data_IF_070053768497
#
_entry.id   IF_070053768497
#
_cell.length_a   1.000
_cell.length_b   1.000
_cell.length_c   1.000
_cell.angle_alpha   90.00
_cell.angle_beta   90.00
_cell.angle_gamma   90.00
#
_symmetry.space_group_name_H-M   'P 1'
#
loop_
_entity.id
_entity.type
_entity.pdbx_description
1 polymer ?
#
# COMPACT_ATOMS: atom_id res chain seq x y z
N UNK A 1 4.01 -3.72 13.45
CA UNK A 1 3.40 -2.20 13.98
C UNK A 1 4.88 -1.55 13.47
N UNK A 2 4.54 -0.27 13.04
CA UNK A 2 6.11 0.41 12.83
C UNK A 2 5.63 1.53 13.58
N UNK A 3 4.51 2.00 14.36
CA UNK A 3 4.39 2.99 14.83
C UNK A 3 2.91 3.32 15.55
N UNK A 4 2.31 4.29 16.26
CA UNK A 4 1.26 4.22 16.92
C UNK A 4 0.55 5.32 16.84
N UNK A 5 1.22 6.17 16.61
CA UNK A 5 0.41 7.51 15.92
C UNK A 5 1.29 8.08 15.20
N UNK A 6 0.66 8.10 13.72
CA UNK A 6 -0.46 7.60 13.09
C UNK A 6 0.10 5.98 13.36
N UNK A 7 -1.09 5.00 13.79
CA UNK A 7 -1.16 3.68 13.45
C UNK A 7 -0.34 3.37 12.22
N UNK A 8 1.02 2.95 12.24
CA UNK A 8 1.54 1.98 10.76
C UNK A 8 1.88 0.70 10.99
N UNK A 9 1.40 0.14 10.01
CA UNK A 9 1.50 -1.12 9.12
C UNK A 9 1.91 -1.94 8.58
N UNK A 10 3.29 -2.40 8.90
CA UNK A 10 4.25 -2.96 7.56
C UNK A 10 3.30 -4.47 7.34
N UNK A 11 3.26 -4.85 6.34
CA UNK A 11 2.49 -6.10 5.63
C UNK A 11 3.31 -6.77 4.87
N UNK A 12 3.68 -7.91 4.93
CA UNK A 12 4.15 -8.93 3.94
C UNK A 12 4.05 -9.88 2.85
N UNK A 13 2.59 -9.94 3.86
CA UNK A 13 1.35 -10.61 3.04
C UNK A 13 1.66 -10.28 0.95
N UNK A 14 1.55 -11.34 0.27
CA UNK A 14 1.72 -11.27 -1.23
C UNK A 14 0.74 -11.81 -2.07
N UNK A 15 -0.25 -12.67 -1.66
CA UNK A 15 -1.21 -13.52 -2.08
C UNK A 15 -2.49 -12.98 -1.76
N UNK A 16 -3.38 -13.75 -2.48
CA UNK A 16 -5.13 -13.12 -2.15
C UNK A 16 -5.30 -13.31 -0.84
N UNK A 17 -5.07 -14.79 -0.25
CA UNK A 17 -5.67 -15.22 1.11
C UNK A 17 -5.22 -14.68 2.23
N UNK A 18 -3.77 -14.11 2.43
CA UNK A 18 -2.95 -13.43 3.10
C UNK A 18 -3.13 -12.09 3.24
N UNK A 19 -3.58 -11.35 2.25
CA UNK A 19 -3.59 -10.56 1.91
C UNK A 19 -5.57 -9.71 2.40
N UNK A 20 -5.92 -10.91 1.79
CA UNK A 20 -7.67 -10.61 2.40
C UNK A 20 -8.21 -10.79 4.36
N UNK A 21 -7.30 -11.37 4.41
CA UNK A 21 -6.80 -11.86 6.20
C UNK A 21 -6.56 -10.41 6.66
N UNK A 22 -5.38 -9.71 6.19
CA UNK A 22 -4.99 -8.44 6.85
C UNK A 22 -6.14 -7.34 6.36
N UNK A 23 -6.51 -6.91 5.08
CA UNK A 23 -7.43 -6.12 5.13
C UNK A 23 -8.55 -5.94 5.65
N UNK A 24 -9.14 -7.60 6.31
CA UNK A 24 -10.33 -7.37 6.86
C UNK A 24 -10.34 -6.60 8.27
N UNK A 25 -8.77 -6.81 8.56
CA UNK A 25 -8.56 -6.91 10.37
C UNK A 25 -8.43 -5.34 9.97
N UNK A 26 -8.02 -4.59 8.85
CA UNK A 26 -7.74 -3.42 8.80
C UNK A 26 -9.15 -2.28 8.69
N UNK A 27 -9.74 -3.31 8.00
CA UNK A 27 -11.50 -1.93 7.51
C UNK A 27 -12.14 -2.49 8.79
N UNK A 28 -11.73 -3.55 9.65
CA UNK A 28 -12.57 -3.81 11.11
C UNK A 28 -12.02 -2.16 12.16
N UNK A 29 -11.43 -2.32 12.06
CA UNK A 29 -10.47 -0.89 13.16
C UNK A 29 -11.48 0.52 12.63
N UNK A 30 -12.03 0.40 11.43
CA UNK A 30 -13.02 1.68 11.48
C UNK A 30 -12.32 3.29 11.52
N UNK A 31 -11.46 3.18 10.93
CA UNK A 31 -10.56 4.34 10.81
C UNK A 31 -10.81 4.93 9.47
N UNK A 32 -11.17 6.81 10.02
CA UNK A 32 -11.76 6.64 8.81
C UNK A 32 -10.78 7.76 7.71
N UNK A 33 -10.12 7.70 7.98
CA UNK A 33 -8.68 8.30 6.73
C UNK A 33 -7.45 7.15 7.15
N UNK A 34 -7.46 6.02 6.04
CA UNK A 34 -6.40 5.16 5.77
C UNK A 34 -5.71 5.63 4.82
N UNK A 35 -4.06 5.20 4.75
CA UNK A 35 -3.03 6.00 3.91
C UNK A 35 -2.10 4.32 3.65
N UNK A 36 -2.75 4.39 2.15
CA UNK A 36 -2.03 2.81 1.67
C UNK A 36 -0.36 3.22 0.68
N UNK A 37 0.56 2.60 1.04
CA UNK A 37 2.34 2.93 0.68
C UNK A 37 1.92 1.32 -0.07
N UNK A 38 2.09 1.35 -1.38
CA UNK A 38 1.87 0.21 -2.16
C UNK A 38 2.96 -0.17 -3.52
N UNK A 39 3.16 -1.08 -3.63
CA UNK A 39 4.20 -1.87 -4.72
C UNK A 39 3.93 -3.13 -4.66
N UNK A 40 3.87 -3.99 -5.33
CA UNK A 40 4.21 -4.90 -6.15
C UNK A 40 5.37 -5.41 -6.58
N UNK A 41 5.42 -6.90 -7.05
CA UNK A 41 6.69 -7.26 -8.09
C UNK A 41 5.66 -7.63 -9.53
N UNK A 42 6.02 -7.84 -10.16
CA UNK A 42 5.41 -7.95 -11.49
C UNK A 42 4.66 -9.26 -11.59
N UNK A 43 3.55 -9.34 -11.22
CA UNK A 43 2.81 -10.72 -10.44
C UNK A 43 1.39 -10.61 -11.42
N UNK A 44 0.29 -11.62 -12.34
CA UNK A 44 -0.68 -11.74 -12.81
C UNK A 44 -1.73 -11.48 -12.14
N UNK A 45 -1.41 -12.04 -10.80
CA UNK A 45 -2.79 -11.84 -9.82
C UNK A 45 -3.07 -10.05 -9.21
N UNK A 46 -2.23 -9.32 -9.76
CA UNK A 46 -2.51 -8.20 -9.26
C UNK A 46 -4.24 -7.71 -9.62
N UNK A 47 -4.66 -7.86 -10.29
CA UNK A 47 -5.64 -7.16 -11.03
C UNK A 47 -6.84 -7.79 -9.70
N UNK A 48 -6.66 -9.01 -9.26
CA UNK A 48 -7.31 -9.92 -8.60
C UNK A 48 -7.47 -9.42 -6.76
N UNK A 49 -5.96 -8.95 -6.61
CA UNK A 49 -5.66 -8.46 -5.39
C UNK A 49 -6.35 -6.81 -5.13
N UNK A 50 -6.44 -6.14 -6.12
CA UNK A 50 -6.73 -4.70 -6.28
C UNK A 50 -7.83 -4.49 -5.36
N UNK A 51 -8.86 -5.95 -5.57
CA UNK A 51 -10.18 -5.73 -5.50
C UNK A 51 -10.33 -5.39 -3.51
N UNK A 52 -9.48 -6.13 -2.86
CA UNK A 52 -9.20 -6.34 -1.57
C UNK A 52 -9.28 -5.05 -0.79
N UNK A 53 -8.25 -4.00 -1.61
CA UNK A 53 -8.48 -2.64 -1.12
C UNK A 53 -9.45 -1.95 -1.04
N UNK A 54 -9.26 -1.13 -0.12
CA UNK A 54 -10.46 0.35 -0.10
C UNK A 54 -10.73 0.99 -1.01
N UNK A 55 -12.14 1.54 -1.65
CA UNK A 55 -12.06 2.52 -2.85
C UNK A 55 -11.25 3.89 -1.85
N UNK A 56 -12.26 4.21 -1.00
CA UNK A 56 -11.96 5.31 -0.33
C UNK A 56 -10.92 5.49 0.68
N UNK A 57 -9.60 5.71 0.06
CA UNK A 57 -8.32 5.67 0.95
C UNK A 57 -7.52 6.86 -0.19
N UNK A 58 -6.34 6.90 0.96
CA UNK A 58 -5.03 7.89 -0.22
C UNK A 58 -3.83 6.67 -0.26
N UNK A 59 -3.80 6.73 -1.66
CA UNK A 59 -2.60 5.76 -2.15
C UNK A 59 -1.53 6.15 -2.17
N UNK A 60 -0.23 5.74 -2.23
CA UNK A 60 0.90 6.15 -2.41
C UNK A 60 1.57 5.25 -3.34
N UNK A 61 1.83 4.80 -4.76
CA UNK A 61 2.09 4.30 -5.39
C UNK A 61 3.52 4.18 -5.58
N UNK A 62 4.35 3.10 -5.27
CA UNK A 62 6.19 3.18 -5.57
C UNK A 62 6.18 1.54 -5.89
N UNK A 63 7.20 1.52 -6.67
CA UNK A 63 7.89 0.19 -7.12
C UNK A 63 9.29 -0.06 -6.28
N UNK A 64 9.06 -1.48 -6.16
CA UNK A 64 10.40 -2.42 -5.25
C UNK A 64 11.54 -1.71 -5.69
N UNK A 65 13.06 -2.31 -5.34
CA UNK A 65 13.79 -1.59 -6.47
C UNK A 65 14.93 -3.18 -6.89
N UNK A 66 14.34 -3.98 -7.50
CA UNK A 66 14.12 -4.58 -8.27
C UNK A 66 14.24 -5.58 -9.07
N UNK A 67 14.05 -6.10 -10.39
CA UNK A 67 13.99 -6.44 -11.21
C UNK A 67 13.17 -6.61 -11.57
N UNK A 68 12.26 -7.69 -10.91
CA UNK A 68 10.74 -7.75 -11.15
C UNK A 68 9.69 -6.61 -10.58
N UNK A 69 10.50 -5.90 -10.29
CA UNK A 69 9.39 -4.38 -9.61
C UNK A 69 8.30 -4.29 -10.49
N UNK A 70 6.75 -4.17 -10.12
CA UNK A 70 6.02 -3.47 -11.17
C UNK A 70 5.87 -2.48 -11.47
N UNK A 71 6.14 -1.30 -12.45
CA UNK A 71 6.16 0.07 -12.47
C UNK A 71 5.27 0.21 -12.02
N UNK A 72 5.47 1.56 -11.10
CA UNK A 72 4.68 2.13 -9.95
C UNK A 72 3.20 3.04 -11.23
N UNK A 73 3.44 3.66 -12.14
CA UNK A 73 2.60 4.18 -12.78
C UNK A 73 1.85 3.56 -13.50
N UNK A 74 2.17 1.91 -13.60
CA UNK A 74 1.37 0.86 -14.10
C UNK A 74 0.37 0.04 -13.26
N UNK A 75 0.73 0.12 -12.10
CA UNK A 75 0.16 0.20 -10.67
C UNK A 75 -1.04 0.78 -10.27
N UNK A 76 -0.41 2.19 -10.61
CA UNK A 76 -1.55 3.47 -10.71
C UNK A 76 -2.43 3.84 -11.53
N UNK A 77 -2.66 3.43 -12.56
CA UNK A 77 -3.30 2.34 -13.72
C UNK A 77 -4.16 1.80 -13.89
N UNK A 78 -3.70 0.45 -12.87
CA UNK A 78 -4.59 -0.71 -12.47
C UNK A 78 -5.36 -0.31 -11.32
N UNK A 79 -5.03 0.65 -10.61
CA UNK A 79 -5.52 0.79 -9.66
C UNK A 79 -6.97 1.49 -9.37
N UNK A 80 -6.50 2.84 -10.62
CA UNK A 80 -7.44 3.93 -11.30
C UNK A 80 -8.55 3.08 -11.92
N UNK A 81 -8.44 2.22 -12.49
CA UNK A 81 -9.46 1.75 -13.52
C UNK A 81 -10.62 0.87 -12.66
N UNK A 82 -10.25 0.77 -11.20
CA UNK A 82 -10.64 0.40 -10.33
C UNK A 82 -11.21 1.39 -9.32
N UNK A 83 -11.28 2.43 -9.38
CA UNK A 83 -11.64 3.39 -8.31
C UNK A 83 -11.34 3.82 -7.20
N UNK A 84 -9.86 3.58 -7.44
CA UNK A 84 -8.68 3.70 -6.48
C UNK A 84 -7.71 4.54 -6.71
N UNK A 85 -7.67 5.76 -5.84
CA UNK A 85 -6.79 7.03 -6.68
C UNK A 85 -5.81 7.42 -6.02
N UNK A 86 -4.94 7.68 -6.40
CA UNK A 86 -3.29 8.54 -5.91
C UNK A 86 -1.87 9.14 -6.70
N UNK A 87 -0.76 9.24 -6.00
CA UNK A 87 0.05 9.66 -6.61
C UNK A 87 1.00 8.20 -7.21
N UNK A 88 1.95 8.41 -7.65
CA UNK A 88 3.00 7.77 -7.99
C UNK A 88 4.15 8.73 -7.62
N UNK A 89 5.19 7.85 -6.63
CA UNK A 89 6.55 8.39 -6.37
C UNK A 89 7.96 7.41 -6.90
N UNK A 90 8.99 8.09 -6.87
CA UNK A 90 10.14 7.42 -7.44
C UNK A 90 10.59 6.29 -6.52
N UNK A 91 10.29 5.88 -5.63
CA UNK A 91 11.00 5.09 -4.48
C UNK A 91 9.84 5.03 -3.01
N UNK A 92 9.91 3.41 -2.85
CA UNK A 92 9.59 3.32 -1.46
C UNK A 92 9.57 4.35 -0.64
N UNK A 93 10.79 4.88 -0.22
CA UNK A 93 11.06 5.51 0.71
C UNK A 93 10.24 7.01 0.63
N UNK A 94 10.15 7.64 -0.73
CA UNK A 94 9.88 8.80 -1.20
C UNK A 94 8.47 8.54 -0.91
N UNK A 95 7.74 6.97 -1.47
CA UNK A 95 6.44 6.92 -1.06
C UNK A 95 5.97 7.54 0.54
N UNK A 96 6.57 6.70 1.13
CA UNK A 96 6.89 6.47 2.55
C UNK A 96 6.50 7.85 3.18
N UNK A 97 8.04 9.01 2.80
CA UNK A 97 8.04 10.15 3.78
C UNK A 97 7.04 10.83 3.01
N UNK A 98 6.13 11.14 2.31
CA UNK A 98 5.47 11.80 1.62
C UNK A 98 4.08 10.92 2.68
N UNK A 99 3.50 10.65 2.74
CA UNK A 99 2.75 9.78 2.90
C UNK A 99 2.74 10.20 4.81
N UNK A 100 3.94 10.22 5.79
CA UNK A 100 3.94 10.35 6.87
C UNK A 100 3.43 12.00 6.93
N UNK A 101 4.52 12.55 6.08
CA UNK A 101 4.54 14.30 6.23
C UNK A 101 2.50 14.84 5.70
N UNK A 102 2.12 13.96 5.43
CA UNK A 102 0.20 13.73 5.15
C UNK A 102 -0.51 13.49 6.03
N UNK A 103 -0.03 12.42 6.66
CA UNK A 103 -0.62 11.50 7.37
C UNK A 103 -1.16 12.13 8.80
N UNK A 104 -2.24 12.78 9.69
CA UNK A 104 -2.35 12.46 11.36
C UNK A 104 -2.26 11.75 12.01
N UNK A 105 -2.20 12.11 13.06
CA UNK A 105 -2.29 11.31 14.56
C UNK A 105 -3.00 10.05 14.51
N UNK A 106 -4.20 10.36 13.90
CA UNK A 106 -5.06 9.73 14.40
C UNK A 106 -5.73 8.71 12.78
N UNK A 107 -5.05 8.68 11.85
CA UNK A 107 -4.87 8.56 10.89
C UNK A 107 -4.35 6.99 10.99
N UNK A 108 -4.73 5.83 9.31
CA UNK A 108 -3.85 4.73 9.68
C UNK A 108 -3.14 4.88 8.11
N UNK A 109 -2.01 3.59 8.53
CA UNK A 109 -0.44 3.59 7.56
C UNK A 109 -0.59 2.33 7.28
N UNK A 110 -0.80 2.22 5.87
CA UNK A 110 -0.56 0.69 5.04
C UNK A 110 0.43 0.13 4.85
N UNK A 111 1.76 -0.43 4.95
CA UNK A 111 2.96 -0.06 3.94
C UNK A 111 2.88 -1.91 3.68
N UNK A 112 2.90 -1.86 2.34
CA UNK A 112 2.53 -3.38 1.68
C UNK A 112 2.79 -3.49 0.10
N UNK A 113 2.46 -4.64 -0.38
CA UNK A 113 1.69 -5.31 -1.66
C UNK A 113 3.23 -6.34 -2.04
N UNK A 114 4.84 -6.27 -0.85
CA UNK A 114 5.56 -6.99 -1.15
C UNK A 114 6.53 -7.28 -0.16
N UNK A 115 6.90 -8.21 0.02
CA UNK A 115 8.31 -8.45 1.21
C UNK A 115 9.14 -7.14 0.90
N UNK A 116 9.74 -6.82 -0.70
CA UNK A 116 10.59 -5.76 -1.19
C UNK A 116 10.24 -4.65 -0.41
N UNK A 117 9.13 -3.96 -0.43
CA UNK A 117 8.41 -2.99 -0.07
C UNK A 117 9.17 -2.78 1.26
N UNK A 118 8.44 -3.71 1.70
CA UNK A 118 8.83 -3.04 3.50
C UNK A 118 10.30 -3.41 3.95
N UNK A 119 11.21 -4.32 3.21
CA UNK A 119 12.51 -4.45 3.82
C UNK A 119 13.01 -2.89 3.10
N UNK A 120 12.13 -2.10 2.02
CA UNK A 120 13.09 -0.78 1.72
C UNK A 120 13.32 0.28 2.54
N UNK A 121 12.08 -0.10 3.90
CA UNK A 121 11.77 1.24 4.67
C UNK A 121 12.26 0.34 6.69
N UNK A 122 12.40 -0.63 6.64
CA UNK A 122 13.29 -1.26 7.77
C UNK A 122 14.53 -1.55 8.05
#
# INVERSE_FOLDING_TARGET
VLGQSPLTICDTAHNKEGLSIVLEDIKSLNIPIMHFVIGFVNDKDIDLLINLFPEKAHYYFCSPSILRGLDANELKNKFSRKNRHGTVFSSVKDAFDKCKSIAKKDDFIYIGGSTFVVAEII
#
